data_IF_595132685748
#
_entry.id   IF_595132685748
#
_cell.length_a   1.000
_cell.length_b   1.000
_cell.length_c   1.000
_cell.angle_alpha   90.00
_cell.angle_beta   90.00
_cell.angle_gamma   90.00
#
_symmetry.space_group_name_H-M   'P 1'
#
loop_
_entity.id
_entity.type
_entity.pdbx_description
1 polymer ?
#
# COMPACT_ATOMS: atom_id res chain seq x y z
N UNK A 1 -4.49 13.58 39.96
CA UNK A 1 -5.65 13.57 39.03
C UNK A 1 -5.65 15.02 38.35
N UNK A 2 -4.78 14.66 37.15
CA UNK A 2 -4.43 15.75 36.01
C UNK A 2 -5.61 15.30 34.41
N UNK A 3 -5.99 15.98 33.99
CA UNK A 3 -6.60 15.53 33.00
C UNK A 3 -6.19 14.95 31.83
N UNK A 4 -6.37 13.90 30.81
CA UNK A 4 -5.96 13.54 29.83
C UNK A 4 -7.17 13.99 28.76
N UNK A 5 -6.33 15.25 27.77
CA UNK A 5 -7.10 15.84 26.92
C UNK A 5 -6.44 15.81 25.30
N UNK A 6 -5.47 15.08 25.28
CA UNK A 6 -5.07 14.72 23.87
C UNK A 6 -5.09 13.93 23.05
N UNK A 7 -5.64 12.60 23.16
CA UNK A 7 -6.14 11.64 22.64
C UNK A 7 -7.06 12.10 21.46
N UNK A 8 -7.72 12.97 21.20
CA UNK A 8 -8.30 13.51 20.22
C UNK A 8 -8.02 14.08 18.85
N UNK A 9 -6.63 14.37 19.59
CA UNK A 9 -5.67 15.02 17.99
C UNK A 9 -5.02 14.58 17.50
N UNK A 10 -4.06 13.48 18.10
CA UNK A 10 -2.67 12.48 16.85
C UNK A 10 -3.68 11.88 15.83
N UNK A 11 -4.81 11.75 15.94
CA UNK A 11 -5.41 10.82 14.66
C UNK A 11 -5.75 12.01 13.22
N UNK A 12 -5.44 13.03 13.92
CA UNK A 12 -6.08 14.15 13.02
C UNK A 12 -5.29 15.32 12.25
N UNK A 13 -3.60 14.69 12.92
CA UNK A 13 -2.77 15.63 12.11
C UNK A 13 -2.09 14.77 10.74
N UNK A 14 -2.64 14.31 10.24
CA UNK A 14 -2.01 13.86 8.54
C UNK A 14 -3.31 14.34 7.34
N UNK A 15 -4.34 15.29 7.97
CA UNK A 15 -4.51 16.30 7.01
C UNK A 15 -4.56 17.44 6.72
N UNK A 16 -3.40 17.62 5.77
CA UNK A 16 -3.29 19.40 6.14
C UNK A 16 -2.46 19.88 4.35
N UNK A 17 -3.34 20.00 3.66
CA UNK A 17 -2.80 20.95 2.72
C UNK A 17 -3.65 20.45 1.35
N UNK A 18 -4.43 21.61 1.41
CA UNK A 18 -5.32 21.51 -0.37
C UNK A 18 -6.27 23.01 0.03
N UNK A 19 -5.51 24.27 -0.50
CA UNK A 19 -5.78 25.71 -0.40
C UNK A 19 -7.61 26.12 -0.71
N UNK A 20 -8.31 26.97 0.36
CA UNK A 20 -9.39 27.24 -0.22
C UNK A 20 -9.80 28.22 -1.29
N UNK A 21 -10.78 28.61 -1.37
CA UNK A 21 -11.27 29.40 -2.11
C UNK A 21 -13.33 29.51 -1.92
N UNK A 22 -13.66 30.26 -1.23
CA UNK A 22 -15.01 30.82 -1.45
C UNK A 22 -16.07 30.34 -1.06
N UNK A 23 -16.45 30.67 0.02
CA UNK A 23 -17.65 30.15 1.14
C UNK A 23 -19.18 30.75 0.37
N UNK A 24 -19.99 29.72 0.77
CA UNK A 24 -21.37 29.56 1.27
C UNK A 24 -21.46 29.80 2.65
N UNK A 25 -22.76 29.89 2.65
CA UNK A 25 -22.78 31.28 4.33
C UNK A 25 -23.02 29.64 5.40
N UNK A 26 -22.21 30.02 6.55
CA UNK A 26 -22.11 28.78 6.70
C UNK A 26 -23.03 28.11 7.56
N UNK A 27 -23.46 27.25 7.53
CA UNK A 27 -24.57 26.42 8.64
C UNK A 27 -23.66 26.57 10.11
N UNK A 28 -24.32 26.61 10.97
CA UNK A 28 -24.18 26.44 12.50
C UNK A 28 -23.22 25.60 12.92
N UNK A 29 -22.35 25.46 13.52
CA UNK A 29 -21.14 24.52 13.62
C UNK A 29 -22.41 23.52 14.68
N UNK A 30 -22.39 22.15 14.01
CA UNK A 30 -22.70 20.98 14.46
C UNK A 30 -21.24 20.45 15.38
N UNK A 31 -21.05 20.55 16.37
CA UNK A 31 -20.85 20.03 17.61
C UNK A 31 -19.61 18.71 16.59
N UNK A 32 -18.48 18.84 16.58
CA UNK A 32 -18.03 17.86 16.25
C UNK A 32 -18.32 16.81 16.80
N UNK A 33 -18.86 15.76 16.15
CA UNK A 33 -19.33 14.35 16.84
C UNK A 33 -17.91 13.35 16.82
N UNK A 34 -17.01 13.98 17.15
CA UNK A 34 -15.75 13.02 17.53
C UNK A 34 -15.42 13.06 18.84
N UNK A 35 -15.50 14.45 19.29
CA UNK A 35 -15.95 15.20 20.75
C UNK A 35 -16.83 14.78 21.52
N UNK A 36 -17.70 14.03 21.39
CA UNK A 36 -18.70 13.06 22.21
C UNK A 36 -18.26 12.13 22.63
N UNK A 37 -18.27 12.23 24.22
CA UNK A 37 -17.32 11.49 25.15
C UNK A 37 -17.64 10.00 25.07
N UNK A 38 -18.71 9.70 24.32
CA UNK A 38 -19.14 8.44 23.82
C UNK A 38 -18.28 7.74 22.67
N UNK A 39 -18.16 8.44 21.50
CA UNK A 39 -17.57 8.24 20.83
C UNK A 39 -15.66 7.97 21.12
N UNK A 40 -15.23 9.09 21.57
CA UNK A 40 -14.52 9.22 22.56
C UNK A 40 -13.93 7.37 23.51
N UNK A 41 -15.34 7.37 24.43
CA UNK A 41 -14.84 6.00 24.74
C UNK A 41 -14.69 4.88 23.75
N UNK A 42 -15.50 4.84 23.32
CA UNK A 42 -15.50 3.61 21.74
C UNK A 42 -14.03 3.79 21.34
N UNK A 43 -14.10 4.73 20.72
CA UNK A 43 -12.05 5.33 19.93
C UNK A 43 -11.14 3.78 20.92
N UNK A 44 -11.23 4.58 22.43
CA UNK A 44 -10.23 4.34 23.11
C UNK A 44 -10.42 2.43 23.32
N UNK A 45 -11.54 1.86 23.53
CA UNK A 45 -12.18 0.45 23.58
C UNK A 45 -11.68 -0.42 22.06
N UNK A 46 -11.90 0.09 20.85
CA UNK A 46 -11.26 0.25 19.92
C UNK A 46 -9.73 0.00 19.69
N UNK A 47 -8.73 0.90 20.63
CA UNK A 47 -7.60 0.97 20.55
C UNK A 47 -7.25 -0.47 21.52
N UNK A 48 -7.80 -0.62 22.25
CA UNK A 48 -7.18 -1.72 23.16
C UNK A 48 -7.70 -2.99 22.66
N UNK A 49 -8.63 -3.28 22.32
CA UNK A 49 -8.99 -4.36 21.36
C UNK A 49 -7.88 -4.57 20.49
N UNK A 50 -7.48 -3.46 19.40
CA UNK A 50 -6.50 -3.23 18.49
C UNK A 50 -4.91 -3.90 19.04
N UNK A 51 -4.83 -3.25 20.62
CA UNK A 51 -3.44 -3.94 21.10
C UNK A 51 -3.63 -5.03 21.34
N UNK A 52 -4.60 -5.56 22.21
CA UNK A 52 -4.87 -6.67 22.46
C UNK A 52 -4.18 -8.00 21.60
N UNK A 53 -4.88 -7.28 20.22
CA UNK A 53 -4.64 -8.62 18.66
C UNK A 53 -3.47 -8.49 18.33
N UNK A 54 -2.71 -7.03 18.37
CA UNK A 54 -1.33 -7.26 17.93
C UNK A 54 -0.66 -7.86 18.90
N UNK A 55 -0.29 -7.43 20.80
CA UNK A 55 0.24 -8.39 21.11
C UNK A 55 0.18 -9.85 20.98
N UNK A 56 -1.14 -10.37 21.27
CA UNK A 56 -1.86 -11.62 20.37
C UNK A 56 -0.70 -12.59 19.21
N UNK A 57 -0.71 -12.01 18.11
CA UNK A 57 -0.08 -11.82 17.47
C UNK A 57 1.72 -11.79 17.15
N UNK A 58 2.05 -11.32 17.96
CA UNK A 58 3.53 -11.33 18.11
C UNK A 58 3.74 -12.44 19.41
N UNK A 59 2.90 -12.87 20.40
CA UNK A 59 2.75 -13.62 20.90
C UNK A 59 3.13 -15.09 20.57
N UNK A 60 2.55 -15.20 19.07
CA UNK A 60 2.39 -16.55 18.41
C UNK A 60 4.06 -17.03 18.17
N UNK A 61 4.62 -15.68 18.25
CA UNK A 61 6.22 -16.34 18.15
C UNK A 61 6.46 -16.57 16.41
N UNK A 62 5.80 -16.18 15.62
CA UNK A 62 5.90 -16.21 14.08
C UNK A 62 6.50 -15.41 13.66
N UNK A 63 7.30 -15.56 12.75
CA UNK A 63 7.71 -14.23 11.59
C UNK A 63 6.80 -13.42 11.45
N UNK A 64 5.96 -13.86 10.58
CA UNK A 64 4.95 -13.05 9.26
C UNK A 64 4.02 -11.90 10.46
N UNK A 65 3.30 -12.92 11.95
CA UNK A 65 2.61 -12.15 12.73
C UNK A 65 3.43 -11.79 13.56
N UNK A 66 4.69 -11.51 13.66
CA UNK A 66 5.50 -10.38 14.61
C UNK A 66 5.64 -9.30 14.07
N UNK A 67 6.25 -9.66 12.14
CA UNK A 67 6.32 -8.04 11.29
C UNK A 67 4.60 -7.49 11.27
N UNK A 68 3.91 -8.15 11.07
CA UNK A 68 2.66 -7.85 11.30
C UNK A 68 2.04 -6.79 12.42
N UNK A 69 2.35 -7.23 13.41
CA UNK A 69 2.28 -6.37 14.67
C UNK A 69 3.09 -5.77 14.91
N UNK A 70 4.06 -5.35 14.41
CA UNK A 70 5.10 -4.44 14.36
C UNK A 70 4.60 -3.27 13.92
N UNK A 71 4.26 -3.90 12.41
CA UNK A 71 3.94 -2.45 11.60
C UNK A 71 3.19 -1.65 11.92
N UNK A 72 1.70 -1.98 12.51
CA UNK A 72 0.27 -1.85 12.89
C UNK A 72 0.33 -1.54 13.92
N UNK A 73 1.66 -1.35 14.97
CA UNK A 73 1.67 -0.93 16.63
C UNK A 73 1.59 0.64 16.75
N UNK A 74 0.80 1.19 17.14
CA UNK A 74 0.42 2.40 17.51
C UNK A 74 0.72 2.92 18.65
N UNK A 75 1.43 3.77 18.99
CA UNK A 75 2.01 3.95 20.20
C UNK A 75 1.19 4.79 20.64
N UNK A 76 0.18 4.37 21.82
CA UNK A 76 -0.59 5.17 22.79
C UNK A 76 -0.12 6.42 23.51
N UNK A 77 1.70 5.85 24.03
CA UNK A 77 1.94 7.05 24.64
C UNK A 77 2.10 8.69 24.47
N UNK A 78 1.71 9.59 24.71
CA UNK A 78 1.63 11.05 24.46
C UNK A 78 3.44 11.40 24.55
N UNK A 79 4.55 10.44 23.96
CA UNK A 79 5.58 11.09 23.74
C UNK A 79 6.44 11.15 22.34
N UNK A 80 5.14 11.85 21.79
CA UNK A 80 4.90 12.74 20.39
C UNK A 80 6.28 13.58 20.36
N UNK A 81 6.81 14.11 21.57
CA UNK A 81 7.77 15.42 21.91
C UNK A 81 8.95 14.31 22.94
N UNK A 82 9.22 13.24 22.27
CA UNK A 82 10.62 12.79 22.61
C UNK A 82 11.44 12.46 21.69
N UNK A 83 12.74 12.32 21.87
CA UNK A 83 13.53 11.90 20.63
C UNK A 83 13.50 10.21 19.54
N UNK A 84 12.29 9.69 20.02
CA UNK A 84 11.86 8.81 19.46
C UNK A 84 11.32 8.86 18.44
N UNK A 85 10.90 10.21 18.04
CA UNK A 85 10.27 11.01 16.54
C UNK A 85 11.34 11.29 15.81
N UNK A 86 12.39 11.21 16.42
CA UNK A 86 13.94 11.64 15.18
C UNK A 86 14.44 10.45 14.99
N UNK A 87 14.04 9.11 15.54
CA UNK A 87 14.94 7.74 15.56
C UNK A 87 14.11 6.56 15.08
N UNK A 88 13.07 6.24 14.45
CA UNK A 88 12.16 5.53 13.70
C UNK A 88 11.12 4.87 14.71
N UNK A 89 11.14 3.67 14.62
CA UNK A 89 10.05 2.77 15.37
C UNK A 89 10.18 2.93 17.26
N UNK A 90 8.60 2.69 17.55
CA UNK A 90 9.21 2.61 19.18
C UNK A 90 9.63 1.40 19.55
N UNK A 91 9.64 1.68 20.97
CA UNK A 91 10.61 0.19 21.54
C UNK A 91 10.20 -0.90 21.42
N UNK A 92 8.36 -1.24 21.59
CA UNK A 92 7.98 -2.25 21.31
C UNK A 92 7.70 -2.46 20.05
N UNK A 93 7.62 -1.90 19.45
CA UNK A 93 7.25 -2.14 17.31
C UNK A 93 8.79 -2.66 17.05
N UNK A 94 9.83 -2.21 17.41
CA UNK A 94 11.33 -2.34 17.16
C UNK A 94 11.72 -3.28 17.89
N UNK A 95 10.94 -4.31 18.72
CA UNK A 95 11.32 -5.65 19.40
C UNK A 95 10.54 -6.08 19.23
N UNK A 96 9.43 -6.31 18.00
CA UNK A 96 8.72 -7.17 16.96
C UNK A 96 9.04 -7.32 15.87
N UNK A 97 9.62 -6.35 15.13
CA UNK A 97 10.53 -5.99 14.07
C UNK A 97 12.03 -6.58 14.13
N UNK A 98 12.66 -6.04 14.76
CA UNK A 98 13.71 -7.02 14.79
C UNK A 98 13.65 -8.88 15.36
N UNK A 99 12.80 -9.27 15.99
CA UNK A 99 12.27 -10.36 16.07
C UNK A 99 11.76 -11.15 15.03
N UNK A 100 10.94 -10.70 14.03
CA UNK A 100 10.55 -11.14 12.78
C UNK A 100 11.86 -11.26 11.93
N UNK A 101 12.50 -10.21 11.98
CA UNK A 101 14.11 -10.54 10.96
C UNK A 101 15.35 -11.29 11.35
N UNK A 102 15.24 -11.46 12.62
CA UNK A 102 15.90 -12.53 13.18
C UNK A 102 15.20 -14.07 12.99
N UNK A 103 14.31 -13.89 13.43
CA UNK A 103 14.00 -15.33 13.12
C UNK A 103 14.14 -16.33 11.59
N UNK A 104 13.96 -17.63 12.62
CA UNK A 104 14.40 -18.59 11.14
C UNK A 104 13.68 -19.50 11.32
N UNK A 105 13.81 -20.40 10.17
CA UNK A 105 13.56 -20.07 8.44
C UNK A 105 13.02 -18.95 8.20
N UNK A 106 13.44 -18.13 7.59
CA UNK A 106 13.27 -16.74 6.53
C UNK A 106 11.66 -17.00 6.17
N UNK A 107 10.73 -16.32 6.89
CA UNK A 107 9.65 -16.13 6.35
C UNK A 107 9.77 -15.10 4.93
N UNK A 108 8.59 -15.66 4.09
CA UNK A 108 8.74 -14.76 2.76
C UNK A 108 8.10 -12.95 2.45
N UNK A 109 7.09 -12.76 3.34
CA UNK A 109 6.53 -11.60 3.37
C UNK A 109 7.75 -10.67 4.41
N UNK A 110 8.21 -11.46 5.49
CA UNK A 110 9.67 -10.74 6.01
C UNK A 110 10.31 -10.65 4.74
N UNK A 111 10.78 -11.52 4.13
CA UNK A 111 12.32 -10.80 3.41
C UNK A 111 12.15 -10.66 2.35
N UNK A 112 10.83 -10.10 1.94
CA UNK A 112 10.48 -9.15 1.01
C UNK A 112 10.70 -8.06 1.07
N UNK A 113 10.65 -7.66 2.58
CA UNK A 113 10.73 -6.08 3.00
C UNK A 113 11.68 -5.91 3.12
N UNK A 114 12.18 -6.97 4.17
CA UNK A 114 14.26 -6.71 4.25
C UNK A 114 15.17 -6.42 3.11
N UNK A 115 14.47 -7.26 2.15
CA UNK A 115 15.35 -7.16 0.66
C UNK A 115 15.04 -5.61 0.19
N UNK A 116 13.97 -4.59 0.48
CA UNK A 116 13.70 -2.90 0.42
C UNK A 116 14.83 -2.51 1.25
N UNK A 117 15.31 -2.99 2.22
CA UNK A 117 16.89 -2.38 3.17
C UNK A 117 16.26 -2.19 4.55
N UNK A 118 16.79 -1.74 5.03
CA UNK A 118 16.56 -1.17 6.67
C UNK A 118 16.04 -0.04 7.41
N UNK A 119 15.05 0.26 7.91
CA UNK A 119 14.55 1.32 8.65
C UNK A 119 15.80 1.42 9.45
N UNK A 120 16.14 2.67 10.21
CA UNK A 120 16.64 2.99 11.27
C UNK A 120 16.55 2.47 12.33
N UNK A 121 17.22 1.41 13.44
CA UNK A 121 17.53 0.80 14.13
C UNK A 121 16.76 -0.46 14.38
N UNK A 122 17.22 -1.21 13.24
CA UNK A 122 16.60 -2.46 12.93
C UNK A 122 17.82 -3.14 12.44
N UNK A 123 18.43 -4.07 12.83
CA UNK A 123 19.27 -4.95 12.28
C UNK A 123 18.91 -6.28 11.52
N UNK A 124 19.79 -5.94 9.95
CA UNK A 124 18.66 -6.97 9.30
C UNK A 124 19.96 -7.23 7.89
N UNK A 125 19.53 -8.44 7.38
CA UNK A 125 20.61 -8.24 5.96
C UNK A 125 20.12 -8.71 4.63
N UNK A 126 19.59 -7.58 3.94
CA UNK A 126 19.00 -7.15 2.55
C UNK A 126 19.36 -7.94 1.71
N UNK A 127 20.45 -8.56 1.73
CA UNK A 127 21.55 -9.50 0.66
C UNK A 127 21.14 -11.25 0.95
N UNK A 128 20.84 -11.26 2.03
CA UNK A 128 20.65 -12.71 2.25
C UNK A 128 19.12 -12.53 2.30
N UNK A 129 18.07 -11.42 2.68
CA UNK A 129 17.03 -11.31 1.92
C UNK A 129 16.42 -11.59 1.05
N UNK A 130 17.48 -10.72 -0.21
CA UNK A 130 17.29 -11.14 -1.55
C UNK A 130 17.55 -12.80 -1.93
N UNK A 131 18.88 -12.86 -1.67
CA UNK A 131 19.47 -14.76 -2.11
C UNK A 131 18.57 -15.50 -1.99
N UNK A 132 17.63 -15.14 -0.88
CA UNK A 132 16.04 -16.26 -0.50
C UNK A 132 15.35 -15.74 -1.02
N UNK A 133 15.13 -14.82 -1.58
CA UNK A 133 13.85 -14.56 -2.47
C UNK A 133 14.05 -15.05 -3.66
N UNK A 134 15.42 -15.30 -4.22
CA UNK A 134 15.92 -15.87 -5.85
C UNK A 134 15.59 -17.08 -5.14
N UNK A 135 16.01 -17.85 -4.29
CA UNK A 135 15.92 -19.43 -4.36
C UNK A 135 14.13 -19.58 -4.39
N UNK A 136 14.13 -19.08 -3.41
CA UNK A 136 12.23 -19.43 -3.28
C UNK A 136 11.01 -18.74 -4.28
N UNK A 137 11.49 -17.68 -5.30
CA UNK A 137 10.42 -17.51 -6.43
C UNK A 137 11.56 -17.06 -7.73
N UNK A 138 12.11 -17.70 -8.31
CA UNK A 138 13.30 -17.46 -8.92
C UNK A 138 13.00 -17.15 -10.09
N UNK A 139 11.10 -17.40 -10.54
CA UNK A 139 10.32 -17.35 -11.69
C UNK A 139 10.34 -15.58 -11.75
N UNK A 140 10.46 -14.92 -10.59
CA UNK A 140 9.90 -13.68 -10.19
C UNK A 140 10.71 -12.17 -10.73
N UNK A 141 10.27 -11.63 -11.60
CA UNK A 141 11.15 -10.26 -11.94
C UNK A 141 10.99 -9.61 -10.53
N UNK A 142 10.48 -9.35 -9.81
CA UNK A 142 10.42 -8.88 -8.72
C UNK A 142 11.62 -8.67 -8.46
N UNK A 143 11.84 -10.19 -7.86
CA UNK A 143 13.86 -10.06 -6.91
C UNK A 143 14.33 -9.77 -7.88
N UNK A 144 14.43 -10.03 -8.64
CA UNK A 144 15.57 -10.03 -9.98
C UNK A 144 15.90 -8.23 -10.52
N UNK A 145 14.80 -7.64 -10.09
CA UNK A 145 15.10 -5.86 -10.06
C UNK A 145 14.90 -5.89 -9.32
N UNK A 146 15.03 -5.82 -7.71
CA UNK A 146 16.16 -5.95 -6.50
C UNK A 146 17.18 -5.95 -6.58
N UNK A 147 17.29 -7.44 -7.53
CA UNK A 147 18.97 -7.96 -7.25
C UNK A 147 19.83 -6.25 -8.49
N UNK A 148 18.99 -6.69 -9.33
CA UNK A 148 20.07 -5.64 -10.62
C UNK A 148 19.86 -4.07 -9.35
N UNK A 149 19.21 -3.64 -8.89
CA UNK A 149 18.96 -2.44 -8.46
C UNK A 149 20.15 -2.65 -7.20
N UNK A 150 20.06 -3.41 -6.36
CA UNK A 150 21.18 -3.94 -5.49
C UNK A 150 23.04 -3.77 -6.20
N UNK A 151 22.96 -4.43 -6.82
CA UNK A 151 24.28 -4.58 -7.68
C UNK A 151 24.48 -3.01 -8.17
N UNK A 152 23.39 -2.23 -8.46
CA UNK A 152 23.98 -1.30 -9.39
C UNK A 152 24.56 0.23 -8.18
N UNK A 153 23.76 -0.29 -7.50
CA UNK A 153 24.53 0.38 -5.63
C UNK A 153 25.60 0.42 -5.35
N UNK A 154 26.11 -1.43 -5.45
CA UNK A 154 27.31 -1.13 -5.44
C UNK A 154 28.41 -1.32 -6.15
N UNK A 155 28.06 -0.64 -7.54
CA UNK A 155 28.76 -0.48 -8.89
C UNK A 155 29.39 -1.61 -9.57
N UNK A 156 28.73 -2.65 -9.17
CA UNK A 156 29.06 -4.03 -9.70
C UNK A 156 28.33 -4.58 -10.64
N UNK A 157 28.92 -3.88 -12.23
CA UNK A 157 28.17 -4.28 -13.24
C UNK A 157 28.18 -5.30 -13.80
N UNK A 158 28.87 -6.60 -13.51
CA UNK A 158 28.14 -7.75 -14.05
C UNK A 158 27.36 -8.96 -13.23
N UNK A 159 27.27 -8.23 -12.08
CA UNK A 159 26.16 -8.79 -11.24
C UNK A 159 24.48 -7.88 -11.75
N UNK A 160 24.88 -6.52 -11.83
CA UNK A 160 23.85 -6.12 -12.32
C UNK A 160 23.38 -6.78 -13.80
N UNK A 161 24.04 -6.94 -14.62
CA UNK A 161 23.75 -7.67 -15.70
C UNK A 161 23.34 -8.99 -15.40
N UNK A 162 23.73 -9.79 -14.74
CA UNK A 162 23.07 -11.08 -14.62
C UNK A 162 21.98 -11.12 -14.06
N UNK A 163 21.20 -10.09 -13.18
CA UNK A 163 20.49 -9.88 -12.75
C UNK A 163 19.28 -9.08 -13.66
N UNK A 164 19.78 -8.58 -14.57
CA UNK A 164 18.71 -8.15 -15.45
C UNK A 164 18.10 -9.04 -16.37
N UNK A 165 19.43 -9.76 -16.78
CA UNK A 165 18.78 -10.91 -17.83
C UNK A 165 18.07 -11.95 -16.91
N UNK A 166 18.30 -12.11 -15.59
CA UNK A 166 17.07 -13.01 -14.93
C UNK A 166 15.82 -12.48 -15.02
N UNK A 167 16.12 -10.78 -14.67
CA UNK A 167 14.68 -10.48 -14.70
C UNK A 167 14.01 -11.15 -16.19
N UNK A 168 14.67 -10.36 -17.26
CA UNK A 168 14.24 -10.73 -18.71
C UNK A 168 13.31 -12.20 -19.06
N UNK A 169 14.24 -13.30 -18.39
CA UNK A 169 13.76 -14.46 -18.47
C UNK A 169 12.80 -14.84 -17.32
N UNK A 170 12.26 -14.01 -16.55
CA UNK A 170 11.29 -14.38 -15.28
C UNK A 170 10.25 -14.37 -16.35
N UNK A 171 9.15 -15.35 -15.52
CA UNK A 171 7.67 -15.78 -16.15
C UNK A 171 6.20 -15.12 -15.73
N UNK A 172 6.96 -13.98 -14.25
CA UNK A 172 6.00 -13.47 -14.25
C UNK A 172 7.07 -12.18 -12.67
N UNK A 173 5.54 -11.15 -12.32
CA UNK A 173 6.12 -9.96 -11.46
C UNK A 173 5.15 -9.96 -10.21
N UNK A 174 5.65 -9.88 -9.29
CA UNK A 174 4.88 -10.22 -8.08
C UNK A 174 5.92 -9.11 -6.76
N UNK A 175 4.90 -8.13 -6.98
CA UNK A 175 5.91 -6.93 -5.74
C UNK A 175 5.35 -7.41 -4.40
N UNK A 176 4.68 -8.45 -4.16
CA UNK A 176 4.20 -8.92 -2.77
C UNK A 176 3.26 -7.40 -2.03
N UNK A 177 2.53 -6.55 -3.26
CA UNK A 177 1.51 -5.60 -2.70
C UNK A 177 0.65 -6.48 -1.84
N UNK A 178 0.21 -7.68 -3.19
CA UNK A 178 -1.30 -8.30 -2.69
C UNK A 178 -0.74 -9.65 -1.53
N UNK A 179 -0.39 -9.99 -1.79
CA UNK A 179 0.34 -11.06 -0.36
C UNK A 179 0.71 -9.87 0.75
N UNK A 180 0.57 -8.94 1.33
CA UNK A 180 1.03 -8.26 2.09
C UNK A 180 -0.39 -7.61 2.86
N UNK A 181 -1.16 -7.08 1.86
CA UNK A 181 -2.47 -6.63 1.82
C UNK A 181 -3.34 -8.36 2.79
N UNK A 182 -3.09 -9.39 1.95
CA UNK A 182 -4.10 -10.47 2.22
C UNK A 182 -3.20 -10.79 4.11
N UNK A 183 -2.29 -10.51 4.23
CA UNK A 183 -1.66 -10.79 5.50
C UNK A 183 -2.11 -9.40 6.10
N UNK A 184 -2.20 -8.24 5.99
CA UNK A 184 -3.16 -7.45 6.53
C UNK A 184 -4.47 -7.61 7.13
N UNK A 185 -4.87 -7.69 5.98
CA UNK A 185 -6.61 -8.49 6.05
C UNK A 185 -7.09 -9.52 7.06
N UNK A 186 -6.14 -10.46 6.94
CA UNK A 186 -6.23 -11.43 8.21
C UNK A 186 -5.59 -11.41 9.30
N UNK A 187 -5.00 -10.27 9.82
CA UNK A 187 -4.92 -9.54 11.05
C UNK A 187 -6.03 -8.85 12.05
N UNK A 188 -7.22 -8.78 11.16
CA UNK A 188 -8.16 -8.18 11.85
C UNK A 188 -9.51 -8.65 11.27
N UNK A 189 -9.63 -9.56 10.41
CA UNK A 189 -10.74 -10.25 9.61
C UNK A 189 -11.87 -10.37 10.89
N UNK A 190 -11.11 -11.34 11.88
CA UNK A 190 -11.74 -12.35 12.90
C UNK A 190 -11.70 -11.99 14.53
N UNK A 191 -11.57 -10.69 14.32
CA UNK A 191 -11.19 -9.25 15.70
C UNK A 191 -13.17 -9.13 16.13
N UNK A 192 -13.85 -9.58 17.27
CA UNK A 192 -14.79 -9.36 17.58
C UNK A 192 -14.65 -7.19 18.23
N UNK A 193 -15.06 -6.85 17.24
CA UNK A 193 -14.35 -5.15 17.34
C UNK A 193 -16.01 -4.33 18.41
N UNK A 194 -14.92 -3.42 19.34
CA UNK A 194 -16.49 -2.68 19.76
C UNK A 194 -17.57 -1.75 18.88
N UNK A 195 -18.48 -2.05 19.39
CA UNK A 195 -19.30 -0.80 18.43
C UNK A 195 -19.78 0.15 19.15
N UNK A 196 -19.96 1.13 18.64
CA UNK A 196 -20.54 2.65 18.83
C UNK A 196 -22.29 2.14 19.02
N UNK A 197 -22.54 1.52 20.04
CA UNK A 197 -23.93 1.49 20.17
C UNK A 197 -24.68 2.74 19.65
N UNK A 198 -24.46 4.08 19.99
CA UNK A 198 -25.50 5.43 19.08
C UNK A 198 -25.07 5.26 17.99
N UNK A 199 -26.89 4.64 17.14
CA UNK A 199 -26.91 5.11 15.88
C UNK A 199 -27.00 6.16 15.27
N UNK A 200 -27.05 7.35 15.50
CA UNK A 200 -27.09 8.52 15.45
C UNK A 200 -25.86 9.34 15.58
N UNK A 201 -24.64 8.72 16.36
CA UNK A 201 -23.21 9.34 16.36
C UNK A 201 -22.34 8.52 15.29
N UNK A 202 -23.41 7.06 14.82
CA UNK A 202 -22.69 6.38 13.38
C UNK A 202 -22.63 6.96 12.52
N UNK A 203 -23.85 7.23 12.29
CA UNK A 203 -24.06 7.98 11.14
C UNK A 203 -23.98 9.52 10.63
N UNK A 204 -23.56 10.45 11.91
CA UNK A 204 -22.76 11.24 11.57
C UNK A 204 -21.20 11.19 11.14
N UNK A 205 -20.57 10.06 11.59
CA UNK A 205 -19.14 9.92 11.79
C UNK A 205 -19.26 9.24 10.10
N UNK A 206 -19.99 8.48 9.53
CA UNK A 206 -20.41 8.24 8.02
C UNK A 206 -20.02 9.02 7.56
N UNK A 207 -21.45 10.10 7.30
CA UNK A 207 -22.00 11.38 6.78
C UNK A 207 -20.54 12.31 6.74
N UNK A 208 -19.31 11.99 7.56
CA UNK A 208 -18.09 12.53 7.61
C UNK A 208 -16.84 12.18 7.04
N UNK A 209 -17.22 10.77 6.41
CA UNK A 209 -16.17 9.67 5.86
C UNK A 209 -15.57 9.14 6.94
N UNK A 210 -16.03 9.36 8.14
CA UNK A 210 -14.50 9.17 9.52
C UNK A 210 -15.46 7.62 9.82
N UNK A 211 -14.35 6.70 10.45
CA UNK A 211 -14.68 5.10 10.22
C UNK A 211 -15.99 5.64 11.76
N UNK A 212 -16.65 4.65 11.33
CA UNK A 212 -17.92 4.36 12.78
C UNK A 212 -17.96 2.96 13.14
N UNK A 213 -17.28 2.06 12.86
CA UNK A 213 -17.34 0.35 13.26
C UNK A 213 -15.31 0.59 13.71
N UNK A 214 -15.66 -0.48 14.71
CA UNK A 214 -13.81 -0.59 14.84
C UNK A 214 -13.27 -1.63 13.97
N UNK A 215 -14.02 -2.05 13.23
CA UNK A 215 -13.35 -2.46 11.55
C UNK A 215 -13.02 -1.83 10.97
N UNK A 216 -13.84 -0.50 10.78
CA UNK A 216 -13.06 0.52 9.40
C UNK A 216 -11.88 1.39 10.21
N UNK A 217 -12.22 1.40 11.96
CA UNK A 217 -10.67 1.73 12.11
C UNK A 217 -9.56 1.06 12.20
N UNK A 218 -9.82 -0.11 11.86
CA UNK A 218 -8.51 -1.53 11.69
C UNK A 218 -8.40 -1.45 10.47
N UNK A 219 -9.38 -1.51 9.70
CA UNK A 219 -8.71 -1.35 8.25
C UNK A 219 -8.03 -0.32 7.63
N UNK A 220 -8.23 1.23 8.48
CA UNK A 220 -7.56 1.78 7.80
C UNK A 220 -6.22 1.99 7.94
N UNK A 221 -5.78 1.64 9.13
CA UNK A 221 -4.13 1.80 9.94
C UNK A 221 -4.06 0.54 8.66
N UNK A 222 -4.91 -0.15 8.25
CA UNK A 222 -4.14 -1.41 7.54
C UNK A 222 -3.65 -0.81 6.16
N UNK A 223 -4.81 -0.51 5.80
CA UNK A 223 -4.50 0.29 4.27
C UNK A 223 -3.36 1.45 4.44
N UNK A 224 -2.91 2.45 5.49
CA UNK A 224 -1.77 2.69 5.55
C UNK A 224 -0.81 2.04 5.69
N UNK A 225 -0.49 1.14 6.33
CA UNK A 225 0.27 -0.06 6.02
C UNK A 225 0.39 -0.45 5.25
N UNK A 226 -0.35 -1.02 4.30
CA UNK A 226 -0.60 -1.63 2.64
C UNK A 226 -0.04 -0.31 1.70
N UNK A 227 -0.33 0.95 2.09
CA UNK A 227 0.28 1.97 0.49
C UNK A 227 1.76 2.49 1.27
N UNK A 228 1.82 2.82 2.40
CA UNK A 228 3.17 2.40 2.48
C UNK A 228 4.49 1.62 2.32
N UNK A 229 3.79 0.56 1.70
CA UNK A 229 4.74 -0.50 1.50
C UNK A 229 4.64 -1.14 -0.04
N UNK A 230 3.08 -0.77 -0.48
CA UNK A 230 2.66 -1.58 -1.80
C UNK A 230 3.21 -1.07 -2.76
N UNK A 231 3.93 -0.30 -3.09
CA UNK A 231 4.38 0.00 -4.59
C UNK A 231 6.06 -0.40 -4.24
N UNK A 232 6.43 -0.82 -5.61
CA UNK A 232 7.84 -1.46 -5.86
C UNK A 232 8.20 -0.37 -6.23
N UNK A 233 9.96 -0.76 -6.10
CA UNK A 233 11.21 0.25 -6.74
C UNK A 233 11.26 0.26 -8.27
N UNK A 234 9.90 0.85 -8.81
CA UNK A 234 10.65 0.35 -10.39
C UNK A 234 11.55 1.77 -10.76
N UNK A 235 12.13 2.31 -10.40
CA UNK A 235 12.76 3.45 -11.27
C UNK A 235 14.01 2.99 -11.71
N UNK A 236 15.13 2.65 -11.14
CA UNK A 236 15.26 1.68 -11.91
C UNK A 236 14.99 0.60 -13.52
N UNK A 237 14.14 -0.25 -13.43
CA UNK A 237 13.59 -0.27 -14.63
C UNK A 237 13.25 0.87 -15.35
N UNK A 238 12.28 1.53 -15.03
CA UNK A 238 11.60 2.93 -16.02
C UNK A 238 13.00 4.02 -16.50
N UNK A 239 14.43 3.97 -15.70
CA UNK A 239 15.37 4.67 -16.35
C UNK A 239 16.01 3.73 -17.47
N UNK A 240 16.32 2.46 -17.37
CA UNK A 240 16.74 1.48 -18.16
C UNK A 240 15.96 1.28 -19.21
N UNK A 241 14.63 1.38 -19.27
CA UNK A 241 13.92 1.33 -20.19
C UNK A 241 13.29 2.57 -20.89
N UNK A 242 14.24 4.27 -21.32
CA UNK A 242 13.56 5.14 -21.59
C UNK A 242 13.42 4.63 -22.81
N UNK A 243 12.18 5.08 -23.61
CA UNK A 243 12.15 5.14 -25.20
C UNK A 243 13.15 6.08 -25.59
N UNK A 244 13.50 7.15 -24.91
CA UNK A 244 14.74 8.26 -25.99
C UNK A 244 15.81 7.80 -26.11
N UNK A 245 16.09 6.49 -25.08
CA UNK A 245 17.73 6.63 -25.34
C UNK A 245 17.86 4.67 -25.40
N UNK A 246 16.77 3.85 -25.67
CA UNK A 246 17.00 2.25 -25.69
C UNK A 246 16.81 2.24 -27.43
N UNK A 247 18.04 1.27 -26.90
CA UNK A 247 18.16 0.10 -28.63
C UNK A 247 17.37 -0.69 -28.51
N UNK A 248 17.39 -1.60 -30.00
CA UNK A 248 16.58 -2.67 -30.41
C UNK A 248 16.96 -3.23 -29.57
N UNK A 249 18.38 -4.09 -29.37
CA UNK A 249 18.10 -5.32 -28.53
C UNK A 249 17.64 -4.89 -26.93
N UNK A 250 18.20 -3.76 -26.40
CA UNK A 250 17.28 -3.72 -25.20
C UNK A 250 16.20 -3.33 -25.03
N UNK A 251 15.18 -2.44 -26.07
CA UNK A 251 13.68 -2.48 -26.39
C UNK A 251 12.74 -3.87 -26.16
N UNK A 252 13.31 -4.73 -26.75
CA UNK A 252 12.95 -6.59 -26.57
C UNK A 252 13.32 -6.75 -25.28
N UNK A 253 14.21 -6.90 -24.38
CA UNK A 253 14.35 -7.21 -23.13
C UNK A 253 13.40 -6.32 -22.09
N UNK A 254 13.48 -5.05 -22.58
CA UNK A 254 12.32 -3.95 -21.29
C UNK A 254 11.02 -4.15 -21.61
N UNK A 255 10.45 -4.75 -22.99
CA UNK A 255 9.35 -5.41 -23.00
C UNK A 255 9.18 -6.71 -22.70
N UNK A 256 9.90 -7.46 -22.34
CA UNK A 256 9.64 -8.63 -21.60
C UNK A 256 9.34 -8.80 -20.22
N UNK A 257 10.05 -7.55 -19.25
CA UNK A 257 9.73 -7.18 -17.85
C UNK A 257 8.50 -6.79 -17.89
N UNK A 258 8.50 -5.83 -19.08
CA UNK A 258 7.66 -4.63 -18.65
C UNK A 258 6.05 -5.34 -18.96
N UNK A 259 6.21 -5.94 -19.73
CA UNK A 259 5.23 -7.02 -19.77
C UNK A 259 4.50 -7.19 -18.81
N UNK A 260 5.44 -8.18 -17.48
CA UNK A 260 4.99 -9.11 -16.46
C UNK A 260 4.82 -7.84 -15.92
N UNK A 261 5.05 -6.85 -15.64
CA UNK A 261 4.75 -5.24 -14.46
C UNK A 261 3.70 -5.37 -15.20
N UNK A 262 3.36 -4.97 -16.36
CA UNK A 262 1.94 -4.34 -16.68
C UNK A 262 0.55 -5.37 -16.26
N UNK A 263 0.69 -6.80 -16.17
CA UNK A 263 0.01 -7.83 -15.67
C UNK A 263 -0.29 -7.96 -14.00
N UNK A 264 0.39 -7.16 -13.36
CA UNK A 264 1.01 -7.00 -11.80
C UNK A 264 -0.64 -5.96 -11.43
N UNK A 265 -2.10 -6.39 -11.55
CA UNK A 265 -3.04 -5.74 -10.96
C UNK A 265 -2.98 -5.60 -9.79
N UNK A 266 -2.00 -5.99 -8.72
CA UNK A 266 -2.20 -5.53 -7.11
C UNK A 266 -1.98 -4.12 -6.77
N UNK A 267 -1.48 -3.54 -7.72
CA UNK A 267 -1.58 -1.61 -7.26
C UNK A 267 -2.02 -1.41 -9.03
N UNK A 268 -2.59 -0.51 -8.72
CA UNK A 268 -3.34 0.66 -10.15
C UNK A 268 -1.71 0.80 -10.72
N UNK A 269 -0.75 1.77 -10.10
CA UNK A 269 0.08 2.19 -10.28
C UNK A 269 1.14 1.39 -10.69
N UNK A 270 1.19 0.20 -10.31
CA UNK A 270 2.17 -1.06 -11.16
C UNK A 270 1.72 -1.25 -12.56
N UNK A 271 0.53 -1.26 -12.67
CA UNK A 271 -0.08 -1.77 -13.75
C UNK A 271 -0.20 -1.17 -14.72
N UNK A 272 -0.46 0.62 -14.43
CA UNK A 272 -0.27 2.06 -15.24
C UNK A 272 1.50 2.33 -15.60
N UNK A 273 1.97 1.81 -15.73
CA UNK A 273 3.37 2.39 -15.51
C UNK A 273 4.10 1.36 -16.48
N UNK A 274 3.82 -0.57 -15.87
CA UNK A 274 3.98 -1.01 -17.34
C UNK A 274 3.23 -1.16 -18.76
N UNK A 275 1.73 -0.77 -18.18
CA UNK A 275 1.16 -0.56 -19.62
C UNK A 275 1.95 0.68 -20.76
N UNK A 276 1.81 1.80 -20.08
CA UNK A 276 2.39 2.73 -20.56
C UNK A 276 3.89 3.01 -21.65
N UNK A 277 4.99 2.19 -20.68
CA UNK A 277 6.04 1.89 -21.14
C UNK A 277 5.84 1.03 -22.11
N UNK A 278 4.95 -0.17 -22.34
CA UNK A 278 4.78 -0.85 -23.19
C UNK A 278 4.07 -0.39 -24.63
N UNK A 279 3.25 0.89 -23.94
CA UNK A 279 2.75 1.47 -25.30
C UNK A 279 3.75 2.29 -25.91
N UNK A 280 4.55 3.11 -25.15
CA UNK A 280 5.82 3.75 -26.03
C UNK A 280 6.75 2.94 -26.87
N UNK A 281 6.73 1.63 -26.20
CA UNK A 281 7.92 0.35 -26.91
C UNK A 281 7.76 0.06 -27.81
N UNK A 282 6.21 -0.62 -28.10
CA UNK A 282 6.01 -1.43 -29.42
C UNK A 282 5.28 -0.76 -30.23
N UNK A 283 5.44 -1.35 -31.28
CA UNK A 283 4.65 -0.92 -32.58
C UNK A 283 3.33 -1.63 -33.13
N UNK A 284 3.07 -1.10 -34.08
CA UNK A 284 1.92 -1.99 -35.31
C UNK A 284 0.77 -2.35 -33.95
N UNK A 285 -0.22 -3.65 -34.30
CA UNK A 285 -1.13 -3.83 -33.36
C UNK A 285 -0.46 -3.93 -31.93
N UNK A 286 0.40 -4.37 -31.46
CA UNK A 286 0.75 -4.60 -29.87
C UNK A 286 1.03 -2.74 -29.09
N UNK A 287 0.63 -2.23 -30.28
CA UNK A 287 0.78 -0.76 -29.64
C UNK A 287 -0.35 -0.21 -29.49
N UNK A 288 -1.30 -0.79 -30.34
CA UNK A 288 -3.03 0.01 -30.28
C UNK A 288 -3.59 -1.16 -29.16
N UNK A 289 -3.04 -2.50 -28.67
CA UNK A 289 -3.39 -2.94 -27.40
C UNK A 289 -3.17 -2.36 -26.05
N UNK A 290 -1.56 -2.55 -26.43
CA UNK A 290 -1.11 -1.64 -25.09
C UNK A 290 -1.67 -0.34 -24.77
N UNK A 291 -2.32 0.81 -26.07
CA UNK A 291 -3.03 1.76 -25.55
C UNK A 291 -4.35 1.54 -24.92
N UNK A 292 -4.74 0.32 -25.35
CA UNK A 292 -6.25 0.20 -25.05
C UNK A 292 -6.09 0.08 -23.69
N UNK A 293 -4.81 -0.82 -23.18
CA UNK A 293 -5.24 -0.88 -21.71
C UNK A 293 -4.63 0.08 -20.87
N UNK A 294 -4.01 1.05 -21.30
CA UNK A 294 -3.68 2.06 -20.82
C UNK A 294 -4.90 3.05 -20.70
N UNK A 295 -6.06 3.06 -21.69
CA UNK A 295 -7.09 3.83 -21.25
C UNK A 295 -7.83 2.98 -20.64
N UNK A 296 -8.10 1.78 -20.24
CA UNK A 296 -8.86 0.95 -19.56
C UNK A 296 -8.62 1.48 -17.85
N UNK A 297 -7.00 1.13 -18.07
CA UNK A 297 -6.30 1.75 -16.32
C UNK A 297 -6.88 3.29 -15.87
N UNK A 298 -6.41 4.04 -17.19
CA UNK A 298 -6.85 5.64 -16.64
C UNK A 298 -8.30 5.07 -16.09
N UNK A 299 -9.20 4.76 -16.74
CA UNK A 299 -10.40 5.33 -16.88
C UNK A 299 -10.71 4.70 -15.15
N UNK A 300 -10.09 3.68 -14.73
CA UNK A 300 -10.23 3.20 -13.28
C UNK A 300 -9.80 3.99 -12.75
N UNK A 301 -8.62 4.88 -13.11
CA UNK A 301 -8.03 5.90 -11.76
C UNK A 301 -9.20 7.31 -11.94
N UNK A 302 -9.59 7.41 -12.92
CA UNK A 302 -10.33 8.52 -13.03
C UNK A 302 -11.75 7.83 -12.34
N UNK A 303 -12.35 7.02 -12.75
CA UNK A 303 -13.79 6.97 -11.61
C UNK A 303 -13.18 6.97 -10.32
N UNK A 304 -11.87 6.44 -9.89
CA UNK A 304 -11.60 5.86 -8.33
C UNK A 304 -11.48 7.39 -7.82
N UNK A 305 -10.67 8.76 -8.79
CA UNK A 305 -10.71 10.31 -7.97
C UNK A 305 -11.67 10.44 -7.57
N UNK A 306 -12.90 10.44 -8.86
CA UNK A 306 -14.48 11.03 -8.53
C UNK A 306 -15.01 10.28 -7.35
N UNK A 307 -15.08 8.89 -7.36
CA UNK A 307 -15.49 8.30 -6.21
C UNK A 307 -14.91 9.03 -4.66
N UNK A 308 -13.54 9.31 -4.68
CA UNK A 308 -12.73 10.03 -3.51
C UNK A 308 -13.67 11.32 -3.18
N UNK A 309 -13.67 11.83 -4.19
CA UNK A 309 -14.45 13.24 -3.81
C UNK A 309 -15.43 13.80 -3.60
N UNK A 310 -16.22 12.51 -4.01
CA UNK A 310 -17.16 12.20 -3.50
C UNK A 310 -17.84 12.04 -2.52
N UNK A 311 -16.90 11.83 -1.00
CA UNK A 311 -16.94 11.61 0.02
C UNK A 311 -17.52 9.77 0.00
N UNK A 312 -17.27 8.98 -1.06
CA UNK A 312 -17.20 7.73 -1.14
C UNK A 312 -16.32 7.38 -1.33
N UNK A 313 -15.19 7.04 -0.90
CA UNK A 313 -13.75 7.19 -1.03
C UNK A 313 -13.55 5.61 -0.07
N UNK A 314 -12.44 4.92 -0.55
CA UNK A 314 -11.06 3.88 -0.26
C UNK A 314 -11.81 2.89 0.93
N UNK A 315 -12.10 3.79 2.37
CA UNK A 315 -12.41 3.08 3.11
C UNK A 315 -13.31 2.02 2.99
N UNK A 316 -14.23 2.22 2.45
CA UNK A 316 -15.54 1.19 2.04
C UNK A 316 -14.90 -0.01 1.28
N UNK A 317 -13.99 0.06 0.77
CA UNK A 317 -13.92 -1.12 -0.16
C UNK A 317 -12.31 -1.29 0.03
N UNK A 318 -11.75 -0.98 1.22
CA UNK A 318 -10.78 -1.23 1.66
C UNK A 318 -10.09 -3.26 1.72
N UNK A 319 -11.49 -3.68 2.44
CA UNK A 319 -11.22 -5.39 2.36
C UNK A 319 -11.05 -5.78 1.13
N UNK A 320 -11.66 -5.55 0.12
CA UNK A 320 -11.97 -5.98 -1.38
C UNK A 320 -10.18 -5.44 -1.90
N UNK A 321 -9.76 -4.41 -1.94
CA UNK A 321 -7.98 -4.41 -2.09
C UNK A 321 -6.72 -4.49 -1.29
N UNK A 322 -7.54 -5.18 -0.41
CA UNK A 322 -6.44 -6.26 1.02
C UNK A 322 -6.35 -7.08 0.25
N UNK A 323 -7.55 -8.17 -0.01
CA UNK A 323 -8.08 -9.30 -0.60
C UNK A 323 -7.48 -9.68 -1.84
N UNK A 324 -8.01 -8.96 -2.99
CA UNK A 324 -8.05 -8.69 -4.24
C UNK A 324 -7.21 -8.05 -4.88
N UNK A 325 -6.21 -7.18 -4.34
CA UNK A 325 -5.81 -6.14 -5.22
C UNK A 325 -6.42 -4.86 -5.51
N UNK A 326 -6.09 -3.61 -5.61
CA UNK A 326 -6.52 -2.35 -5.86
C UNK A 326 -7.70 -2.14 -7.51
N UNK A 327 -6.69 -2.43 -8.70
CA UNK A 327 -7.45 -2.99 -10.22
C UNK A 327 -8.57 -4.21 -10.06
N UNK A 328 -8.63 -5.05 -9.52
CA UNK A 328 -9.52 -6.03 -9.20
C UNK A 328 -11.00 -5.39 -8.10
N UNK A 329 -10.17 -4.96 -7.25
CA UNK A 329 -11.01 -4.51 -5.98
C UNK A 329 -12.10 -2.96 -6.61
N UNK A 330 -11.54 -2.20 -7.35
CA UNK A 330 -12.08 -1.26 -8.18
C UNK A 330 -12.99 -1.33 -9.42
N UNK A 331 -12.29 -2.47 -10.00
CA UNK A 331 -13.53 -3.13 -11.34
C UNK A 331 -14.91 -3.30 -10.78
N UNK A 332 -14.84 -4.31 -9.34
CA UNK A 332 -16.19 -4.78 -8.53
C UNK A 332 -16.58 -3.76 -8.01
N UNK A 333 -15.93 -2.52 -7.68
CA UNK A 333 -16.78 -1.41 -6.97
C UNK A 333 -17.76 -0.53 -8.13
N UNK A 334 -16.96 -0.75 -8.71
CA UNK A 334 -17.72 0.21 -10.27
C UNK A 334 -18.73 -0.43 -10.78
N UNK A 335 -18.66 -2.01 -10.66
CA UNK A 335 -19.47 -2.93 -11.49
C UNK A 335 -21.50 -2.50 -10.17
N UNK A 336 -20.99 -2.79 -8.68
CA UNK A 336 -21.96 -2.44 -7.88
C UNK A 336 -22.48 -1.57 -7.73
N UNK A 337 -21.77 -0.34 -7.85
CA UNK A 337 -22.45 0.90 -7.96
C UNK A 337 -23.05 1.23 -9.76
N UNK A 338 -22.97 0.52 -10.65
CA UNK A 338 -23.32 0.38 -11.89
C UNK A 338 -22.82 1.29 -12.92
N UNK A 339 -21.58 1.85 -12.77
CA UNK A 339 -20.55 2.55 -13.56
C UNK A 339 -19.72 1.39 -14.30
N UNK A 340 -19.62 1.48 -15.61
CA UNK A 340 -18.95 1.02 -16.51
C UNK A 340 -17.63 0.74 -16.36
N UNK A 341 -17.10 -0.09 -15.67
CA UNK A 341 -15.45 -0.69 -15.68
C UNK A 341 -14.44 -0.15 -16.87
N UNK A 342 -15.53 -0.21 -18.25
CA UNK A 342 -14.32 0.35 -19.78
C UNK A 342 -14.91 1.81 -19.72
N UNK A 343 -13.48 2.18 -20.18
CA UNK A 343 -14.17 3.71 -21.12
C UNK A 343 -15.14 3.70 -22.42
N UNK A 344 -15.79 4.93 -22.30
CA UNK A 344 -16.89 5.05 -23.42
C UNK A 344 -16.02 5.25 -24.57
N UNK A 345 -16.20 4.74 -25.84
CA UNK A 345 -15.92 4.89 -27.03
C UNK A 345 -15.70 6.14 -27.40
N UNK A 346 -13.99 6.61 -28.36
CA UNK A 346 -13.94 7.54 -27.94
C UNK A 346 -13.24 8.23 -26.88
N UNK A 347 -13.81 7.86 -25.93
CA UNK A 347 -12.97 8.32 -24.32
C UNK A 347 -11.16 8.77 -24.28
N UNK A 348 -10.54 9.53 -24.38
CA UNK A 348 -9.07 9.97 -23.92
C UNK A 348 -8.75 10.04 -22.42
N UNK A 349 -7.68 9.86 -21.84
CA UNK A 349 -7.15 10.27 -20.73
C UNK A 349 -6.92 11.63 -20.62
N UNK A 350 -6.89 12.20 -19.66
CA UNK A 350 -7.04 13.49 -19.45
C UNK A 350 -5.02 13.81 -18.99
N UNK A 351 -5.00 14.74 -20.21
CA UNK A 351 -3.21 15.28 -20.07
C UNK A 351 -2.75 14.85 -18.33
N UNK A 352 -3.24 15.46 -17.36
CA UNK A 352 -3.11 15.11 -15.92
C UNK A 352 -2.92 13.36 -15.65
N UNK A 353 -3.79 12.73 -16.17
CA UNK A 353 -2.93 11.35 -16.47
C UNK A 353 -1.83 10.49 -17.17
N UNK A 354 -1.88 11.45 -18.18
CA UNK A 354 -0.57 10.64 -18.56
C UNK A 354 0.85 11.11 -18.61
#
# INVERSE_FOLDING_TARGET
>A
MRTSRLIGSTVLLWLGSACMASAAPAATPTADPTNDPLVQQWGQQVGETLQARLRSMADSGKPGPLYLAGLLWIDTETDAESDAARAGYAPLQRAWLQRALDARPRDLLVARMEALGCPAGLRCDPLAALAFLEQADAGNADVHLRAYAAAQRRGDAAAAERAWQAAVQADHFDSGALALGQALHAAYADVQWPVLTSVSLRAQLDARGLPSTGADTAMLFAMAAWSAHALPALSPLVRRCDPATVTPALRDECMAVLGNVAKDESTLATALIGAKRMASLSSGADATRWQARVRELAWLQQQQQGLAGAGRGLVSDGDAVLAHGEVPALRALLQRQGIATQPPAGWQPSASVQ
#
